data_IF_756268372420
#
_entry.id   IF_756268372420
#
_cell.length_a   1.000
_cell.length_b   1.000
_cell.length_c   1.000
_cell.angle_alpha   90.00
_cell.angle_beta   90.00
_cell.angle_gamma   90.00
#
_symmetry.space_group_name_H-M   'P 1'
#
loop_
_entity.id
_entity.type
_entity.pdbx_description
1 polymer ?
#
# COMPACT_ATOMS: atom_id res chain seq x y z
N UNK A 1 21.76 25.85 -24.70
CA UNK A 1 21.28 24.70 -25.37
C UNK A 1 21.72 23.80 -24.58
N UNK A 2 20.88 22.52 -24.36
CA UNK A 2 21.97 21.64 -23.59
C UNK A 2 22.93 21.06 -24.40
N UNK A 3 23.82 20.44 -24.13
CA UNK A 3 24.93 19.45 -24.74
C UNK A 3 25.11 18.07 -23.74
N UNK A 4 25.89 17.27 -24.58
CA UNK A 4 26.36 15.78 -24.02
C UNK A 4 27.19 16.58 -22.73
N UNK A 5 27.73 17.42 -22.37
CA UNK A 5 29.03 17.56 -20.97
C UNK A 5 28.16 18.46 -20.14
N UNK A 6 26.97 19.21 -20.44
CA UNK A 6 26.50 19.83 -19.64
C UNK A 6 24.64 19.79 -20.09
N UNK A 7 24.21 18.28 -19.77
CA UNK A 7 22.58 18.04 -20.03
C UNK A 7 22.19 18.79 -19.25
N UNK A 8 21.29 20.04 -19.63
CA UNK A 8 20.17 20.51 -18.63
C UNK A 8 18.64 20.06 -18.60
N UNK A 9 18.44 19.18 -17.42
CA UNK A 9 17.11 18.81 -17.45
C UNK A 9 16.18 19.74 -16.81
N UNK A 10 15.28 20.28 -18.18
CA UNK A 10 14.51 20.88 -17.67
C UNK A 10 13.40 20.37 -17.14
N UNK A 11 13.34 19.52 -16.73
CA UNK A 11 12.06 18.66 -16.59
C UNK A 11 11.89 18.28 -14.90
N UNK A 12 13.03 18.38 -14.60
CA UNK A 12 13.13 18.31 -12.76
C UNK A 12 13.42 19.86 -12.38
N UNK A 13 13.09 20.15 -10.82
CA UNK A 13 13.39 21.20 -9.93
C UNK A 13 13.47 22.34 -10.58
N UNK A 14 12.51 22.51 -11.47
CA UNK A 14 12.15 24.52 -12.08
C UNK A 14 13.48 24.33 -13.09
N UNK A 15 14.12 23.68 -13.98
CA UNK A 15 15.48 23.64 -14.52
C UNK A 15 16.72 24.04 -13.69
N UNK A 16 16.67 23.25 -12.43
CA UNK A 16 17.83 23.71 -11.53
C UNK A 16 17.60 24.66 -10.15
N UNK A 17 16.46 25.71 -10.86
CA UNK A 17 16.03 26.40 -9.82
C UNK A 17 15.29 26.42 -8.55
N UNK A 18 15.31 24.74 -7.90
CA UNK A 18 15.17 23.80 -6.92
C UNK A 18 16.03 23.10 -6.53
N UNK A 19 16.81 23.61 -5.34
CA UNK A 19 18.01 22.21 -5.09
C UNK A 19 17.07 21.60 -4.23
N UNK A 20 16.25 20.12 -4.48
CA UNK A 20 15.81 19.31 -3.40
C UNK A 20 16.98 18.48 -2.53
N UNK A 21 16.70 18.54 -1.21
CA UNK A 21 17.39 18.27 -0.18
C UNK A 21 18.16 16.75 -0.67
N UNK A 22 18.99 15.88 -0.14
CA UNK A 22 19.19 14.61 -0.72
C UNK A 22 18.68 14.00 0.19
N UNK A 23 17.80 12.76 -0.03
CA UNK A 23 16.75 12.33 1.00
C UNK A 23 17.62 11.78 2.28
N UNK A 24 17.14 11.72 3.42
CA UNK A 24 17.90 11.46 4.81
C UNK A 24 18.51 9.86 4.19
N UNK A 25 19.33 9.45 4.92
CA UNK A 25 19.90 8.04 4.90
C UNK A 25 18.04 7.22 5.56
N UNK A 26 17.83 6.13 5.06
CA UNK A 26 16.57 5.71 5.90
C UNK A 26 17.41 4.92 6.63
N UNK A 27 16.46 4.73 7.74
CA UNK A 27 16.90 4.05 9.33
C UNK A 27 16.63 2.51 9.03
N UNK A 28 17.63 2.33 10.01
CA UNK A 28 19.06 0.73 10.02
C UNK A 28 17.66 -0.09 9.86
N UNK A 29 16.48 0.13 10.76
CA UNK A 29 15.10 -0.70 10.88
C UNK A 29 14.32 -0.82 9.65
N UNK A 30 14.08 -0.13 8.68
CA UNK A 30 13.31 -0.02 7.46
C UNK A 30 14.70 -0.72 6.39
N UNK A 31 16.16 -0.89 6.40
CA UNK A 31 16.88 -1.07 5.76
C UNK A 31 16.82 -2.65 5.80
N UNK A 32 16.72 -3.35 7.08
CA UNK A 32 16.23 -4.59 7.78
C UNK A 32 14.91 -5.03 7.82
N UNK A 33 13.59 -4.32 7.39
CA UNK A 33 12.53 -4.58 7.14
C UNK A 33 13.12 -4.63 5.50
N UNK A 34 13.31 -4.38 4.80
CA UNK A 34 13.33 -4.72 3.20
C UNK A 34 14.29 -5.48 2.98
N UNK A 35 14.86 -6.42 3.72
CA UNK A 35 16.16 -7.67 3.31
C UNK A 35 14.99 -8.64 4.63
N UNK A 36 13.83 -8.49 4.61
CA UNK A 36 13.59 -9.80 5.62
C UNK A 36 12.37 -10.38 4.11
N UNK A 37 12.82 -11.67 3.29
CA UNK A 37 12.20 -12.35 2.67
C UNK A 37 10.75 -12.36 2.98
N UNK A 38 10.36 -12.44 4.15
CA UNK A 38 8.67 -12.85 4.34
C UNK A 38 8.12 -11.50 4.39
N UNK A 39 8.86 -10.53 4.79
CA UNK A 39 7.92 -9.35 4.39
C UNK A 39 7.82 -9.03 3.04
N UNK A 40 8.82 -9.25 2.09
CA UNK A 40 9.01 -8.79 0.66
C UNK A 40 7.77 -10.00 0.30
N UNK A 41 7.82 -11.00 0.34
CA UNK A 41 6.88 -12.34 -0.36
C UNK A 41 5.25 -11.70 0.01
N UNK A 42 5.29 -10.85 1.09
CA UNK A 42 3.48 -10.88 1.33
C UNK A 42 3.33 -9.49 1.87
N UNK A 43 4.38 -8.64 0.90
CA UNK A 43 4.20 -6.85 1.19
C UNK A 43 3.23 -6.56 0.65
N UNK A 44 2.40 -7.13 -0.21
CA UNK A 44 1.03 -6.70 -0.46
C UNK A 44 0.08 -7.00 0.39
N UNK A 45 0.13 -8.18 1.33
CA UNK A 45 -0.51 -8.06 2.46
C UNK A 45 -0.32 -7.19 3.50
N UNK A 46 0.56 -6.62 3.95
CA UNK A 46 1.22 -5.95 4.66
C UNK A 46 1.03 -4.62 4.15
N UNK A 47 0.95 -4.08 3.11
CA UNK A 47 0.55 -2.47 2.50
C UNK A 47 -1.13 -2.40 2.42
N UNK A 48 -1.66 -3.87 2.23
CA UNK A 48 -2.74 -3.86 2.54
C UNK A 48 -3.76 -3.51 3.29
N UNK A 49 -3.20 -3.87 4.85
CA UNK A 49 -3.64 -3.61 6.03
C UNK A 49 -3.68 -1.99 6.52
N UNK A 50 -2.71 -1.43 5.88
CA UNK A 50 -2.55 -0.12 6.34
C UNK A 50 -3.34 0.68 4.70
N UNK A 51 -4.21 0.63 4.10
CA UNK A 51 -4.50 1.04 2.80
C UNK A 51 -6.28 2.10 3.88
N UNK A 52 -5.70 3.01 3.59
CA UNK A 52 -6.96 4.28 4.28
C UNK A 52 -8.57 4.26 3.65
N UNK A 53 -8.63 3.29 2.02
CA UNK A 53 -9.71 3.24 1.56
C UNK A 53 -9.61 1.99 0.32
N UNK A 54 -10.85 1.20 0.59
CA UNK A 54 -10.81 0.76 -0.50
C UNK A 54 -10.85 1.00 -1.81
N UNK A 55 -10.70 -0.16 -2.81
CA UNK A 55 -10.56 -0.10 -4.18
C UNK A 55 -12.05 -0.68 -5.25
N UNK A 56 -12.93 0.52 -5.51
CA UNK A 56 -13.88 -0.20 -5.74
C UNK A 56 -13.58 -0.55 -7.90
N UNK A 57 -13.85 -1.14 -8.71
CA UNK A 57 -13.41 -1.82 -9.55
C UNK A 57 -14.22 -2.34 -10.11
N UNK A 58 -14.69 -2.41 -11.80
CA UNK A 58 -15.35 -3.49 -12.69
C UNK A 58 -14.65 -4.40 -13.20
N UNK A 59 -14.19 -5.47 -12.52
CA UNK A 59 -13.44 -6.35 -13.50
C UNK A 59 -13.63 -7.03 -14.23
N UNK A 60 -13.14 -6.99 -15.62
CA UNK A 60 -13.20 -8.21 -16.73
C UNK A 60 -12.59 -9.12 -16.38
N UNK A 61 -13.19 -10.07 -15.44
CA UNK A 61 -12.68 -11.58 -15.52
C UNK A 61 -12.31 -12.38 -17.03
N UNK A 62 -13.06 -12.11 -18.18
CA UNK A 62 -13.21 -12.93 -19.29
C UNK A 62 -11.83 -12.58 -20.02
N UNK A 63 -10.94 -11.78 -19.93
CA UNK A 63 -9.68 -11.97 -20.80
C UNK A 63 -8.75 -12.88 -20.33
N UNK A 64 -9.25 -13.40 -19.00
CA UNK A 64 -8.55 -14.71 -18.31
C UNK A 64 -8.40 -15.94 -18.91
N UNK A 65 -9.41 -15.84 -19.84
CA UNK A 65 -9.75 -17.72 -20.77
C UNK A 65 -8.57 -18.35 -21.49
N UNK A 66 -7.52 -18.00 -21.76
CA UNK A 66 -6.67 -18.07 -22.70
C UNK A 66 -5.21 -18.81 -21.63
N UNK A 67 -4.24 -19.26 -22.36
CA UNK A 67 -2.66 -19.68 -21.64
C UNK A 67 -1.80 -18.45 -21.51
N UNK A 68 -2.05 -16.91 -21.58
CA UNK A 68 -1.30 -16.51 -21.36
C UNK A 68 -1.27 -15.87 -19.90
N UNK A 69 -0.23 -15.20 -19.13
CA UNK A 69 0.01 -14.72 -18.00
C UNK A 69 -1.34 -13.92 -17.54
N UNK A 70 -1.97 -13.93 -16.35
CA UNK A 70 -3.22 -13.32 -15.66
C UNK A 70 -3.20 -11.94 -15.89
N UNK A 71 -4.25 -11.61 -16.36
CA UNK A 71 -4.37 -9.90 -16.58
C UNK A 71 -5.52 -9.58 -15.56
N UNK A 72 -5.16 -8.97 -14.55
CA UNK A 72 -6.28 -7.78 -14.36
C UNK A 72 -6.45 -6.27 -14.83
N UNK A 73 -7.53 -6.84 -15.39
CA UNK A 73 -8.26 -5.54 -16.37
C UNK A 73 -9.30 -5.30 -15.77
N UNK A 74 -9.79 -4.02 -15.43
CA UNK A 74 -10.32 -2.84 -14.98
C UNK A 74 -11.44 -1.91 -16.34
N UNK A 75 -12.62 -2.69 -16.39
CA UNK A 75 -13.27 -1.80 -17.48
C UNK A 75 -13.78 -0.73 -16.46
N UNK A 76 -14.12 0.43 -17.41
CA UNK A 76 -14.64 1.86 -16.60
C UNK A 76 -13.84 2.48 -15.53
N UNK A 77 -14.47 2.41 -14.88
CA UNK A 77 -14.05 4.03 -13.45
C UNK A 77 -13.42 3.14 -12.47
N UNK A 78 -12.21 3.71 -11.58
CA UNK A 78 -11.92 3.21 -10.76
C UNK A 78 -12.62 4.29 -9.42
N UNK A 79 -13.21 3.76 -8.68
CA UNK A 79 -13.85 4.52 -7.29
C UNK A 79 -12.84 4.44 -5.84
N UNK A 80 -12.99 5.33 -5.77
CA UNK A 80 -12.45 5.01 -3.77
C UNK A 80 -13.70 4.77 -2.91
N UNK A 81 -13.85 3.32 -2.06
CA UNK A 81 -14.60 3.42 -1.60
C UNK A 81 -14.31 3.29 -0.03
N UNK A 82 -14.55 4.52 0.23
CA UNK A 82 -14.39 5.24 1.65
C UNK A 82 -16.14 5.03 2.44
N UNK A 83 -15.61 3.88 3.60
CA UNK A 83 -16.96 3.69 4.24
C UNK A 83 -17.02 4.51 4.87
N UNK A 84 -18.64 4.08 5.88
CA UNK A 84 -18.78 5.00 6.46
C UNK A 84 -17.52 5.77 7.64
N UNK A 85 -17.70 6.62 8.23
CA UNK A 85 -16.76 7.64 9.14
C UNK A 85 -16.71 6.87 10.51
N UNK A 86 -17.36 6.18 11.24
CA UNK A 86 -17.50 5.60 12.02
C UNK A 86 -17.66 4.19 12.16
N UNK A 87 -17.30 3.40 13.19
CA UNK A 87 -16.95 2.04 13.04
C UNK A 87 -18.48 1.43 13.15
N UNK A 88 -18.99 0.64 12.69
CA UNK A 88 -20.01 -0.42 12.69
C UNK A 88 -20.33 -1.06 13.40
N UNK A 89 -21.27 -1.47 14.91
CA UNK A 89 -20.78 -2.20 15.72
C UNK A 89 -20.98 -3.48 15.86
N UNK A 90 -21.55 -4.11 14.42
CA UNK A 90 -21.44 -5.79 14.69
C UNK A 90 -19.53 -5.65 13.39
N UNK A 91 -19.30 -5.19 12.87
CA UNK A 91 -18.26 -5.17 11.61
C UNK A 91 -16.88 -4.16 12.22
N UNK A 92 -16.25 -3.71 13.68
CA UNK A 92 -15.40 -3.15 13.95
C UNK A 92 -14.75 -2.04 12.94
N UNK A 93 -13.53 -1.32 13.36
CA UNK A 93 -12.70 -0.61 12.67
C UNK A 93 -12.56 -1.04 11.44
N UNK A 94 -12.37 -0.26 10.26
CA UNK A 94 -12.07 -1.06 8.86
C UNK A 94 -11.22 0.36 8.08
N UNK A 95 -10.27 0.10 7.71
CA UNK A 95 -9.47 1.25 6.66
C UNK A 95 -9.24 2.73 7.53
N UNK A 96 -9.86 3.91 6.42
CA UNK A 96 -9.27 4.91 7.59
C UNK A 96 -9.89 4.86 9.02
N UNK A 97 -10.87 4.13 9.45
CA UNK A 97 -11.22 3.91 10.88
C UNK A 97 -9.99 3.49 11.69
N UNK A 98 -9.40 2.83 11.20
CA UNK A 98 -7.92 2.10 12.07
C UNK A 98 -7.12 3.52 12.77
N UNK A 99 -7.23 4.25 11.77
CA UNK A 99 -6.45 5.33 12.15
C UNK A 99 -6.90 6.29 13.58
N UNK A 100 -8.64 6.53 13.35
CA UNK A 100 -9.27 7.03 14.60
C UNK A 100 -9.52 6.69 15.93
N UNK A 101 -9.67 5.10 15.36
CA UNK A 101 -10.31 4.53 16.67
C UNK A 101 -9.56 3.25 17.08
N UNK A 102 -9.40 3.18 18.22
CA UNK A 102 -8.73 2.24 19.21
C UNK A 102 -7.01 2.08 18.88
N UNK A 103 -6.47 2.66 19.18
CA UNK A 103 -4.52 2.29 19.41
C UNK A 103 -4.47 1.38 19.97
N UNK A 104 -5.38 0.83 20.94
CA UNK A 104 -4.55 -0.38 21.96
C UNK A 104 -4.38 -1.29 21.04
N UNK A 105 -5.49 -1.91 20.19
CA UNK A 105 -5.82 -3.29 19.81
C UNK A 105 -5.18 -3.36 17.91
N UNK A 106 -4.31 -2.26 18.12
CA UNK A 106 -4.18 -2.26 16.19
C UNK A 106 -3.84 -2.92 15.51
N UNK A 107 -2.95 -3.96 15.96
CA UNK A 107 -2.53 -5.29 15.51
C UNK A 107 -3.54 -6.09 15.40
N UNK A 108 -4.57 -6.43 15.60
CA UNK A 108 -5.50 -7.63 16.19
C UNK A 108 -6.49 -6.72 14.89
N UNK A 109 -6.94 -5.53 15.01
CA UNK A 109 -7.81 -4.51 13.68
C UNK A 109 -7.27 -4.77 12.89
N UNK A 110 -6.12 -4.89 12.30
CA UNK A 110 -5.67 -4.88 11.40
C UNK A 110 -5.39 -6.15 10.38
N UNK A 111 -4.92 -7.52 11.50
CA UNK A 111 -5.42 -8.38 10.49
C UNK A 111 -6.46 -8.95 10.26
N UNK A 112 -7.84 -8.98 11.31
CA UNK A 112 -9.03 -8.83 11.15
C UNK A 112 -9.39 -8.51 9.76
N UNK A 113 -9.12 -7.70 8.96
CA UNK A 113 -9.42 -7.50 7.40
C UNK A 113 -8.81 -8.66 6.48
N UNK A 114 -8.05 -9.60 6.98
CA UNK A 114 -7.99 -10.94 6.52
C UNK A 114 -8.67 -12.22 6.87
N UNK A 115 -9.75 -12.10 7.57
CA UNK A 115 -10.71 -13.07 8.10
C UNK A 115 -11.25 -13.72 6.95
N UNK A 116 -10.81 -15.40 6.45
CA UNK A 116 -11.97 -15.65 5.72
C UNK A 116 -10.71 -16.93 5.59
N UNK A 117 -10.93 -17.79 4.29
CA UNK A 117 -10.21 -19.10 4.19
C UNK A 117 -9.10 -18.66 3.72
N UNK A 118 -8.29 -17.82 3.03
CA UNK A 118 -7.36 -17.51 2.54
C UNK A 118 -6.36 -16.00 3.72
N UNK A 119 -6.36 -16.69 4.86
CA UNK A 119 -5.94 -15.18 5.83
C UNK A 119 -4.21 -15.90 5.12
N UNK A 120 -3.71 -15.24 4.61
CA UNK A 120 -1.76 -14.92 4.97
C UNK A 120 -1.50 -15.04 6.42
N UNK A 121 -0.49 -15.83 6.53
CA UNK A 121 0.37 -16.18 7.18
C UNK A 121 1.56 -15.14 7.54
N UNK A 122 0.86 -13.77 8.19
CA UNK A 122 1.74 -12.74 8.76
C UNK A 122 2.38 -12.82 10.06
N UNK A 123 3.69 -12.01 10.08
CA UNK A 123 4.69 -12.05 10.98
C UNK A 123 4.11 -10.83 11.47
N UNK A 124 3.38 -10.48 13.18
CA UNK A 124 2.81 -10.00 13.77
C UNK A 124 3.97 -8.60 14.53
N UNK A 125 5.20 -9.36 14.77
CA UNK A 125 6.07 -8.50 14.86
C UNK A 125 6.16 -7.29 13.80
N UNK A 126 6.39 -7.38 12.76
CA UNK A 126 6.25 -6.69 11.72
C UNK A 126 5.54 -6.20 11.36
N UNK A 127 4.01 -6.00 11.89
CA UNK A 127 3.01 -5.69 11.97
C UNK A 127 2.96 -4.17 13.34
N UNK A 128 3.03 -5.10 14.05
CA UNK A 128 3.54 -4.19 15.73
C UNK A 128 4.74 -3.23 14.99
N UNK A 129 5.92 -3.15 14.15
CA UNK A 129 7.07 -2.30 13.61
C UNK A 129 6.43 -1.10 13.00
N UNK A 130 5.28 -1.15 11.91
CA UNK A 130 4.54 -0.84 11.48
C UNK A 130 3.78 0.42 12.11
N UNK A 131 2.72 -0.03 13.00
CA UNK A 131 2.08 0.58 13.61
C UNK A 131 3.00 1.46 14.54
#
# INVERSE_FOLDING_TARGET
>A
MSTPQHPRYHRCCKSGSVALPYPSRMSVEFIGLFANDHFLRDIRAYNNMFSMTSFGADVDDDVNDGRGPFVFMISRQISHKIGSLYPEPQNGPRFLQLYLFDTENEVDNRLRIFDGPRKPNLDESIIFFMV
#
